data_IF_089235022425
#
_entry.id   IF_089235022425
#
_cell.length_a   1.000
_cell.length_b   1.000
_cell.length_c   1.000
_cell.angle_alpha   90.00
_cell.angle_beta   90.00
_cell.angle_gamma   90.00
#
_symmetry.space_group_name_H-M   'P 1'
#
loop_
_entity.id
_entity.type
_entity.pdbx_description
1 polymer ?
#
# COMPACT_ATOMS: atom_id res chain seq x y z
N UNK A 1 0.83 -15.19 7.31
CA UNK A 1 1.99 -15.69 7.64
C UNK A 1 3.12 -16.19 6.35
N UNK A 2 3.96 -15.36 6.32
CA UNK A 2 5.00 -16.07 5.70
C UNK A 2 6.08 -16.47 6.41
N UNK A 3 6.66 -17.90 5.80
CA UNK A 3 7.34 -18.61 6.49
C UNK A 3 7.85 -18.85 7.50
N UNK A 4 6.73 -19.16 8.14
CA UNK A 4 5.81 -18.95 9.86
C UNK A 4 6.37 -17.68 10.77
N UNK A 5 6.45 -16.31 10.21
CA UNK A 5 6.44 -15.39 10.75
C UNK A 5 4.92 -14.36 10.37
N UNK A 6 4.34 -13.32 10.93
CA UNK A 6 3.00 -13.02 10.99
C UNK A 6 3.95 -11.56 10.40
N UNK A 7 2.97 -11.05 9.52
CA UNK A 7 3.58 -9.88 8.50
C UNK A 7 2.08 -9.10 8.18
N UNK A 8 2.49 -8.24 8.03
CA UNK A 8 0.98 -7.17 7.41
C UNK A 8 1.40 -7.31 6.03
N UNK A 9 0.03 -7.24 5.39
CA UNK A 9 -0.29 -7.02 3.51
C UNK A 9 -0.61 -5.54 3.40
N UNK A 10 0.29 -5.24 2.65
CA UNK A 10 -0.42 -3.97 1.64
C UNK A 10 -1.25 -4.69 0.50
N UNK A 11 -1.83 -3.79 -0.15
CA UNK A 11 -2.68 -4.63 -1.59
C UNK A 11 -3.25 -3.46 -2.25
N UNK A 12 -2.52 -3.30 -3.32
CA UNK A 12 -3.82 -2.83 -4.44
C UNK A 12 -4.18 -3.25 -4.87
N UNK A 13 -5.93 -3.02 -5.52
CA UNK A 13 -6.65 -3.49 -6.68
C UNK A 13 -6.90 -2.44 -7.40
N UNK A 14 -6.75 -2.95 -8.52
CA UNK A 14 -8.07 -2.26 -9.42
C UNK A 14 -9.48 -2.14 -9.22
N UNK A 15 -10.10 -1.45 -10.28
CA UNK A 15 -11.80 -1.62 -9.95
C UNK A 15 -12.41 -2.49 -10.28
N UNK A 16 -11.95 -3.76 -11.09
CA UNK A 16 -12.41 -5.17 -11.07
C UNK A 16 -11.97 -6.04 -10.07
N UNK A 17 -11.19 -5.54 -8.86
CA UNK A 17 -11.18 -6.23 -7.62
C UNK A 17 -9.14 -7.16 -7.76
N UNK A 18 -8.73 -7.09 -8.94
CA UNK A 18 -7.77 -7.75 -9.27
C UNK A 18 -6.61 -7.06 -8.47
N UNK A 19 -5.70 -7.76 -8.12
CA UNK A 19 -4.47 -7.65 -7.30
C UNK A 19 -3.27 -6.71 -8.20
N UNK A 20 -3.02 -5.87 -8.14
CA UNK A 20 -2.02 -4.68 -9.31
C UNK A 20 -0.88 -4.87 -8.29
N UNK A 21 -0.98 -4.58 -7.17
CA UNK A 21 0.54 -4.77 -6.24
C UNK A 21 0.24 -5.04 -4.86
N UNK A 22 1.49 -5.34 -4.36
CA UNK A 22 1.63 -5.93 -3.02
C UNK A 22 2.70 -5.53 -2.63
N UNK A 23 2.47 -5.36 -0.95
CA UNK A 23 4.17 -5.12 -0.07
C UNK A 23 3.67 -6.00 1.31
N UNK A 24 4.63 -7.11 1.54
CA UNK A 24 4.69 -7.31 3.09
C UNK A 24 5.67 -6.60 3.67
N UNK A 25 5.39 -6.61 4.96
CA UNK A 25 6.38 -5.62 6.05
C UNK A 25 6.22 -6.44 7.46
N UNK A 26 6.93 -6.54 7.90
CA UNK A 26 7.06 -6.96 9.47
C UNK A 26 6.05 -5.58 10.20
N UNK A 27 6.02 -4.76 10.30
CA UNK A 27 5.55 -3.55 10.47
C UNK A 27 4.69 -3.18 9.97
N UNK A 28 3.15 -2.74 10.29
CA UNK A 28 2.65 -1.91 9.99
C UNK A 28 2.74 -0.04 10.53
N UNK A 29 3.17 0.70 9.94
CA UNK A 29 3.72 1.89 9.92
C UNK A 29 3.51 2.80 8.78
N UNK A 30 3.88 4.24 8.72
CA UNK A 30 3.75 4.95 8.08
C UNK A 30 5.17 4.97 6.95
N UNK A 31 6.17 4.49 7.25
CA UNK A 31 7.51 4.21 6.58
C UNK A 31 6.75 2.97 5.45
N UNK A 32 6.26 2.25 6.11
CA UNK A 32 5.98 0.86 5.07
C UNK A 32 4.46 1.43 4.46
N UNK A 33 3.72 1.99 4.86
CA UNK A 33 2.81 2.45 3.72
C UNK A 33 3.53 3.88 2.60
N UNK A 34 4.21 4.62 2.71
CA UNK A 34 4.95 5.23 2.49
C UNK A 34 5.68 4.32 1.05
N UNK A 35 6.21 3.66 1.08
CA UNK A 35 7.09 2.59 0.77
C UNK A 35 6.28 1.84 -0.14
N UNK A 36 5.37 1.70 0.33
CA UNK A 36 3.90 0.30 -0.54
C UNK A 36 3.59 1.57 -1.84
N UNK A 37 3.01 3.08 -1.22
CA UNK A 37 2.40 4.04 -2.51
C UNK A 37 3.46 4.20 -3.35
N UNK A 38 4.70 4.21 -2.82
CA UNK A 38 5.81 5.03 -4.24
C UNK A 38 6.11 3.28 -4.94
N UNK A 39 6.07 2.01 -4.68
CA UNK A 39 6.37 0.95 -5.07
C UNK A 39 4.71 0.79 -6.05
N UNK A 40 3.93 0.85 -5.79
CA UNK A 40 2.55 0.57 -6.73
C UNK A 40 2.06 1.67 -7.29
N UNK A 41 2.36 2.82 -7.38
CA UNK A 41 2.07 4.45 -8.62
C UNK A 41 3.54 3.94 -9.21
N UNK A 42 4.49 3.33 -9.09
CA UNK A 42 5.88 3.20 -9.44
C UNK A 42 5.67 2.33 -10.91
N UNK A 43 5.04 1.33 -10.13
CA UNK A 43 4.89 0.18 -11.13
C UNK A 43 3.89 -0.05 -11.92
N UNK A 44 3.06 0.88 -11.85
CA UNK A 44 1.31 0.78 -12.64
C UNK A 44 0.81 2.23 -13.13
N UNK A 45 -0.14 2.37 -14.04
CA UNK A 45 -0.24 3.47 -14.33
C UNK A 45 -0.81 4.48 -13.27
N UNK A 46 -0.17 5.93 -13.01
CA UNK A 46 -1.44 6.52 -11.38
C UNK A 46 -2.69 6.44 -11.71
N UNK A 47 -3.01 6.08 -10.39
CA UNK A 47 -4.40 6.03 -10.27
C UNK A 47 -5.38 7.35 -10.42
N UNK A 48 -6.38 7.72 -10.71
CA UNK A 48 -6.81 8.95 -10.80
C UNK A 48 -7.25 9.19 -9.43
N UNK A 49 -7.94 7.98 -8.33
CA UNK A 49 -8.52 8.21 -7.33
C UNK A 49 -7.81 6.67 -6.35
N UNK A 50 -7.48 7.05 -4.80
CA UNK A 50 -7.11 6.15 -4.13
C UNK A 50 -8.24 5.88 -3.41
N UNK A 51 -8.99 4.91 -3.11
CA UNK A 51 -9.39 4.81 -2.00
C UNK A 51 -8.96 3.72 -0.93
N UNK A 52 -8.86 4.26 0.58
CA UNK A 52 -8.15 3.74 1.67
C UNK A 52 -8.71 2.76 2.66
N UNK A 53 -8.28 2.55 3.03
CA UNK A 53 -8.91 1.79 4.97
C UNK A 53 -8.88 2.77 5.85
N UNK A 54 -9.56 2.46 6.77
CA UNK A 54 -9.46 3.82 8.38
C UNK A 54 -8.15 4.21 9.02
N UNK A 55 -7.14 3.54 8.33
CA UNK A 55 -5.90 3.50 8.97
C UNK A 55 -4.93 4.46 8.65
N UNK A 56 -4.74 5.41 10.15
CA UNK A 56 -4.13 6.53 9.64
C UNK A 56 -2.84 6.80 8.92
N UNK A 57 -2.13 5.18 8.70
CA UNK A 57 -0.62 5.56 8.53
C UNK A 57 -0.75 4.74 7.13
N UNK A 58 -1.88 4.28 6.64
CA UNK A 58 -2.28 4.62 5.06
C UNK A 58 -2.34 6.08 4.49
N UNK A 59 -3.39 7.15 5.56
CA UNK A 59 -3.46 8.31 5.18
C UNK A 59 -2.55 9.29 4.77
N UNK A 60 -1.68 8.87 6.13
CA UNK A 60 -0.13 9.79 5.98
C UNK A 60 1.12 9.09 5.20
N UNK A 61 1.20 8.02 4.73
CA UNK A 61 1.82 7.27 3.98
C UNK A 61 1.42 7.60 2.49
N UNK A 62 0.30 8.00 2.10
CA UNK A 62 0.02 8.41 0.60
C UNK A 62 0.09 9.91 0.70
N UNK A 63 -0.37 10.55 1.23
CA UNK A 63 0.10 11.95 1.57
C UNK A 63 1.24 12.45 1.62
N UNK A 64 2.19 11.70 1.92
CA UNK A 64 3.81 11.73 1.72
C UNK A 64 4.53 11.41 0.19
N UNK A 65 3.50 10.98 -0.65
CA UNK A 65 3.55 10.85 -2.11
C UNK A 65 3.19 11.46 -2.91
N UNK A 66 2.31 11.74 -2.62
CA UNK A 66 1.11 12.91 -3.68
C UNK A 66 1.12 14.10 -3.39
N UNK A 67 2.45 14.76 -2.41
CA UNK A 67 2.67 16.15 -1.79
C UNK A 67 4.30 15.89 -2.58
#
# INVERSE_FOLDING_TARGET
RVKGKWTDLYRAVDKQGQTVDFLLSEHRDISAAKRFFMKAIGNNEAPAKITLDGYEASHTGVALVEG
#
